data_IF_706115338217
#
_entry.id   IF_706115338217
#
_cell.length_a   1.000
_cell.length_b   1.000
_cell.length_c   1.000
_cell.angle_alpha   90.00
_cell.angle_beta   90.00
_cell.angle_gamma   90.00
#
_symmetry.space_group_name_H-M   'P 1'
#
loop_
_entity.id
_entity.type
_entity.pdbx_description
1 polymer ?
#
# COMPACT_ATOMS: atom_id res chain seq x y z
N UNK A 1 -21.58 -4.14 0.35
CA UNK A 1 -20.39 -4.54 -0.89
C UNK A 1 -21.72 -5.51 -1.30
N UNK A 2 -22.60 -5.28 -2.73
CA UNK A 2 -24.13 -5.92 -3.44
C UNK A 2 -23.71 -6.95 -3.73
N UNK A 3 -24.16 -7.98 -3.41
CA UNK A 3 -24.11 -9.28 -4.18
C UNK A 3 -24.69 -9.76 -5.27
N UNK A 4 -24.82 -9.17 -6.22
CA UNK A 4 -25.58 -10.07 -7.33
C UNK A 4 -25.38 -11.30 -7.69
N UNK A 5 -25.86 -12.16 -7.10
CA UNK A 5 -26.51 -13.76 -7.58
C UNK A 5 -27.71 -13.44 -7.84
N UNK A 6 -27.88 -13.88 -9.12
CA UNK A 6 -29.26 -14.56 -9.68
C UNK A 6 -30.03 -15.35 -8.16
N UNK A 7 -29.76 -15.30 -6.70
CA UNK A 7 -30.50 -16.09 -5.94
C UNK A 7 -31.39 -15.02 -5.23
N UNK A 8 -32.21 -13.75 -6.57
CA UNK A 8 -32.87 -13.46 -5.68
C UNK A 8 -34.67 -13.58 -5.10
N UNK A 9 -34.59 -14.67 -5.16
CA UNK A 9 -35.72 -15.61 -4.30
C UNK A 9 -35.06 -15.60 -2.35
N UNK A 10 -34.53 -14.35 -2.04
CA UNK A 10 -34.27 -14.00 -0.59
C UNK A 10 -34.94 -12.66 -0.15
N UNK A 11 -35.89 -12.67 0.40
CA UNK A 11 -37.05 -11.80 1.39
C UNK A 11 -35.69 -10.67 1.78
N UNK A 12 -35.72 -9.33 0.72
CA UNK A 12 -34.44 -7.92 1.10
C UNK A 12 -34.96 -7.84 2.57
N UNK A 13 -34.49 -7.68 4.01
CA UNK A 13 -34.29 -7.04 5.13
C UNK A 13 -35.47 -5.51 4.92
N UNK A 14 -36.44 -6.22 5.98
CA UNK A 14 -37.76 -5.14 5.96
C UNK A 14 -37.08 -4.19 6.97
N UNK A 15 -37.80 -2.46 7.12
CA UNK A 15 -37.52 -2.32 7.96
C UNK A 15 -37.59 -2.54 10.07
N UNK A 16 -38.61 -3.36 9.18
CA UNK A 16 -38.83 -4.43 10.72
C UNK A 16 -37.58 -5.22 11.05
N UNK A 17 -36.64 -5.61 10.75
CA UNK A 17 -35.60 -6.33 10.82
C UNK A 17 -34.25 -5.32 11.37
N UNK A 18 -34.71 -4.14 11.06
CA UNK A 18 -33.56 -2.63 12.28
C UNK A 18 -33.13 -3.54 13.40
N UNK A 19 -33.94 -4.06 14.25
CA UNK A 19 -33.49 -4.60 15.82
C UNK A 19 -32.66 -5.80 15.80
N UNK A 20 -32.89 -6.58 14.60
CA UNK A 20 -32.30 -8.07 14.27
C UNK A 20 -31.02 -6.93 13.70
N UNK A 21 -30.41 -6.61 12.77
CA UNK A 21 -29.49 -6.11 12.63
C UNK A 21 -28.86 -5.33 13.17
N UNK A 22 -29.26 -3.99 14.00
CA UNK A 22 -28.84 -3.18 15.42
C UNK A 22 -28.23 -4.28 16.16
N UNK A 23 -28.78 -5.13 16.69
CA UNK A 23 -28.07 -6.42 17.60
C UNK A 23 -27.00 -7.21 16.67
N UNK A 24 -26.80 -7.55 15.61
CA UNK A 24 -25.68 -8.17 14.67
C UNK A 24 -24.57 -6.98 14.63
N UNK A 25 -24.66 -5.62 14.39
CA UNK A 25 -23.79 -4.86 13.84
C UNK A 25 -23.49 -3.64 14.73
N UNK A 26 -24.47 -3.65 15.94
CA UNK A 26 -24.30 -2.68 17.02
C UNK A 26 -22.98 -2.30 17.13
N UNK A 27 -21.83 -3.14 17.60
CA UNK A 27 -20.42 -3.27 17.15
C UNK A 27 -19.42 -1.97 16.47
N UNK A 28 -20.17 -2.36 15.36
CA UNK A 28 -19.56 -1.36 13.78
C UNK A 28 -20.36 0.08 14.26
N UNK A 29 -21.28 0.33 14.98
CA UNK A 29 -21.80 2.08 15.76
C UNK A 29 -21.44 2.37 16.66
N UNK A 30 -20.13 2.06 17.41
CA UNK A 30 -19.58 2.30 18.01
C UNK A 30 -18.98 3.66 17.47
N UNK A 31 -18.50 4.59 18.54
CA UNK A 31 -18.24 5.67 17.87
C UNK A 31 -16.44 5.54 17.81
N UNK A 32 -16.20 4.53 18.81
CA UNK A 32 -14.89 4.16 19.01
C UNK A 32 -14.43 3.02 18.06
N UNK A 33 -15.11 2.24 17.21
CA UNK A 33 -15.00 1.55 16.38
C UNK A 33 -13.90 1.27 15.47
N UNK A 34 -13.65 2.34 14.82
CA UNK A 34 -12.11 2.35 13.99
C UNK A 34 -10.98 2.15 14.56
N UNK A 35 -11.19 2.44 16.38
CA UNK A 35 -9.59 1.92 16.77
C UNK A 35 -9.42 0.80 16.81
N UNK A 36 -10.27 -0.47 16.68
CA UNK A 36 -9.82 -1.62 16.33
C UNK A 36 -9.04 -2.11 14.74
N UNK A 37 -9.28 -1.06 14.00
CA UNK A 37 -8.88 -1.66 12.75
C UNK A 37 -8.07 -0.08 12.47
N UNK A 38 -7.84 1.00 12.80
CA UNK A 38 -6.78 2.12 13.06
C UNK A 38 -6.17 2.52 13.69
N UNK A 39 -4.76 2.13 13.82
CA UNK A 39 -3.87 3.35 14.58
C UNK A 39 -3.79 4.34 15.16
N UNK A 40 -3.78 5.46 15.85
CA UNK A 40 -3.33 6.92 16.35
C UNK A 40 -2.10 7.31 15.29
N UNK A 41 -1.24 6.10 15.80
CA UNK A 41 -0.03 6.95 14.85
C UNK A 41 -0.61 6.75 12.84
N UNK A 42 -1.32 5.97 12.73
CA UNK A 42 -1.32 5.99 11.51
C UNK A 42 -2.45 7.58 10.93
N UNK A 43 -3.23 7.64 11.86
CA UNK A 43 -4.19 9.00 11.78
C UNK A 43 -3.49 10.04 12.11
N UNK A 44 -2.66 10.37 12.89
CA UNK A 44 -1.67 11.33 12.69
C UNK A 44 -0.40 11.78 11.79
N UNK A 45 -0.58 10.70 10.76
CA UNK A 45 0.06 11.19 9.84
C UNK A 45 -1.06 12.42 8.76
N UNK A 46 0.18 13.47 8.21
CA UNK A 46 -0.24 14.13 7.73
C UNK A 46 -0.83 13.75 6.21
N UNK A 47 -0.81 12.42 5.87
CA UNK A 47 -0.96 12.20 4.59
C UNK A 47 -1.97 11.68 4.88
N UNK A 48 -2.51 10.50 5.90
CA UNK A 48 -3.94 10.38 6.48
C UNK A 48 -5.41 11.09 6.14
N UNK A 49 -4.44 12.81 6.57
CA UNK A 49 -6.02 13.40 6.19
C UNK A 49 -6.09 13.97 4.72
N UNK A 50 -5.55 13.20 4.11
CA UNK A 50 -5.55 13.52 2.59
C UNK A 50 -5.99 12.57 1.89
N UNK A 51 -5.49 11.37 2.06
CA UNK A 51 -5.78 10.25 1.38
C UNK A 51 -6.17 9.06 2.23
N UNK A 52 -6.80 8.42 1.33
CA UNK A 52 -7.91 7.52 1.55
C UNK A 52 -6.75 6.35 2.12
N UNK A 53 -6.55 5.64 3.30
CA UNK A 53 -5.86 4.97 3.90
C UNK A 53 -6.19 3.62 4.40
N UNK A 54 -5.68 2.57 3.96
CA UNK A 54 -6.31 0.84 4.43
C UNK A 54 -6.26 0.95 5.94
N UNK A 55 -6.96 0.38 7.13
CA UNK A 55 -6.55 -0.41 8.20
C UNK A 55 -5.66 -0.29 8.43
N UNK A 56 -4.50 -0.01 9.80
CA UNK A 56 -3.14 -0.97 10.00
C UNK A 56 -3.13 -2.07 10.42
N UNK A 57 -4.81 -1.99 11.56
CA UNK A 57 -4.39 -2.88 12.92
C UNK A 57 -5.39 -3.70 12.58
N UNK A 58 -6.44 -4.00 11.72
CA UNK A 58 -7.08 -5.43 11.56
C UNK A 58 -7.68 -5.13 9.81
N UNK A 59 -8.21 -6.22 9.35
CA UNK A 59 -8.77 -6.06 7.93
C UNK A 59 -10.12 -5.86 8.66
N UNK A 60 -10.66 -4.88 7.50
CA UNK A 60 -12.36 -4.72 7.90
C UNK A 60 -13.13 -5.85 7.88
N UNK A 61 -14.27 -5.72 8.92
CA UNK A 61 -14.96 -6.98 8.36
C UNK A 61 -15.60 -7.67 7.15
N UNK A 62 -15.85 -8.73 6.79
CA UNK A 62 -16.35 -9.05 5.82
C UNK A 62 -15.45 -9.23 4.40
N UNK A 63 -13.99 -8.30 4.73
CA UNK A 63 -13.31 -7.90 3.80
C UNK A 63 -12.63 -9.29 2.73
N UNK A 64 -12.78 -10.65 4.18
CA UNK A 64 -12.86 -12.01 4.23
C UNK A 64 -13.18 -13.29 3.78
N UNK A 65 -14.33 -12.56 3.76
CA UNK A 65 -16.04 -13.28 4.01
C UNK A 65 -16.44 -14.41 2.37
N UNK A 66 -16.07 -15.45 2.19
CA UNK A 66 -16.60 -16.57 1.50
C UNK A 66 -18.03 -15.91 0.44
N UNK A 67 -18.31 -15.90 -0.89
CA UNK A 67 -19.65 -16.08 -1.03
C UNK A 67 -20.47 -17.23 -0.91
N UNK A 68 -21.37 -16.85 0.08
CA UNK A 68 -22.24 -18.18 0.20
C UNK A 68 -21.81 -19.22 1.41
N UNK A 69 -21.08 -19.39 2.16
CA UNK A 69 -20.77 -19.70 3.40
C UNK A 69 -19.47 -20.12 4.29
N UNK A 70 -19.41 -19.95 5.35
CA UNK A 70 -17.82 -20.01 6.02
C UNK A 70 -16.81 -20.80 5.55
N UNK A 71 -16.03 -20.42 5.26
CA UNK A 71 -14.46 -20.73 5.45
C UNK A 71 -13.66 -20.47 6.24
N UNK A 72 -13.41 -21.49 6.98
CA UNK A 72 -12.76 -21.09 8.62
C UNK A 72 -11.75 -20.09 8.44
N UNK A 73 -12.06 -19.06 9.09
CA UNK A 73 -10.89 -17.85 9.24
C UNK A 73 -10.08 -18.36 9.93
N UNK A 74 -8.64 -18.56 9.32
CA UNK A 74 -7.43 -18.81 9.96
C UNK A 74 -6.95 -17.49 10.52
N UNK A 75 -5.74 -17.55 11.24
CA UNK A 75 -5.37 -16.48 12.03
C UNK A 75 -4.15 -16.18 11.03
N UNK A 76 -4.71 -14.83 10.85
CA UNK A 76 -3.17 -13.93 9.84
C UNK A 76 -4.18 -12.80 9.05
N UNK A 77 -3.66 -12.23 8.29
CA UNK A 77 -3.54 -10.79 7.64
C UNK A 77 -4.28 -11.20 6.76
N UNK A 78 -5.64 -11.41 6.33
CA UNK A 78 -6.19 -12.30 5.21
C UNK A 78 -6.09 -11.74 4.44
N UNK A 79 -6.54 -9.90 4.37
CA UNK A 79 -5.81 -9.09 2.83
C UNK A 79 -4.92 -8.55 2.45
N UNK A 80 -4.30 -8.33 3.85
CA UNK A 80 -3.13 -7.31 3.52
C UNK A 80 -1.95 -8.06 3.27
N UNK A 81 -1.53 -9.54 3.84
CA UNK A 81 -0.53 -10.06 3.73
C UNK A 81 -0.46 -10.53 1.92
N UNK A 82 -1.21 -10.74 1.34
CA UNK A 82 -1.91 -10.98 0.20
C UNK A 82 -1.70 -10.16 -0.92
N UNK A 83 -2.31 -8.70 -0.48
CA UNK A 83 -1.98 -7.55 -1.06
C UNK A 83 -0.44 -6.61 -1.18
N UNK A 84 0.23 -7.39 0.33
CA UNK A 84 1.40 -6.93 0.38
C UNK A 84 2.29 -7.63 -0.38
N UNK A 85 1.87 -8.92 -0.83
CA UNK A 85 2.52 -9.62 -1.58
C UNK A 85 2.43 -9.87 -3.24
N UNK A 86 1.27 -9.34 -3.70
CA UNK A 86 0.81 -8.53 -4.86
C UNK A 86 1.92 -7.49 -5.25
N UNK A 87 1.75 -6.51 -4.05
CA UNK A 87 2.74 -5.21 -4.58
C UNK A 87 4.09 -5.84 -4.76
N UNK A 88 4.68 -6.72 -4.13
CA UNK A 88 5.92 -7.23 -4.50
C UNK A 88 6.61 -7.68 -5.27
N UNK A 89 5.44 -8.78 -5.74
CA UNK A 89 5.45 -9.29 -7.18
C UNK A 89 5.58 -8.72 -8.31
N UNK A 90 4.02 -7.59 -8.02
CA UNK A 90 4.37 -6.60 -9.43
C UNK A 90 5.40 -5.64 -9.39
N UNK A 91 6.35 -5.23 -8.15
CA UNK A 91 7.17 -4.46 -8.06
C UNK A 91 8.50 -4.83 -8.62
N UNK A 92 8.71 -6.11 -8.98
CA UNK A 92 9.53 -7.44 -9.54
C UNK A 92 9.31 -7.01 -11.11
N UNK A 93 8.26 -6.99 -11.04
CA UNK A 93 7.78 -7.48 -12.41
C UNK A 93 7.43 -6.07 -13.74
N UNK A 94 7.53 -4.84 -12.65
CA UNK A 94 7.67 -3.52 -13.52
C UNK A 94 8.72 -3.13 -13.75
N UNK A 95 9.89 -3.64 -12.64
CA UNK A 95 10.81 -2.95 -12.71
C UNK A 95 11.88 -4.10 -12.02
N UNK A 96 12.52 -5.09 -12.67
CA UNK A 96 13.26 -6.08 -12.79
C UNK A 96 14.86 -5.47 -12.34
N UNK A 97 15.07 -4.39 -11.46
CA UNK A 97 16.02 -3.73 -11.84
C UNK A 97 17.21 -4.82 -10.52
N UNK A 98 16.55 -5.14 -9.61
CA UNK A 98 17.13 -5.95 -8.50
C UNK A 98 16.72 -7.18 -8.85
N UNK A 99 17.83 -8.36 -8.08
CA UNK A 99 17.60 -9.63 -8.59
C UNK A 99 16.17 -10.13 -7.36
N UNK A 100 15.12 -11.20 -8.01
CA UNK A 100 14.44 -11.90 -6.93
C UNK A 100 14.93 -11.61 -5.79
N UNK A 101 16.07 -12.25 -5.59
CA UNK A 101 16.39 -12.87 -3.77
C UNK A 101 16.19 -11.17 -3.28
N UNK A 102 17.27 -10.58 -3.67
CA UNK A 102 17.11 -9.43 -3.08
C UNK A 102 16.07 -8.74 -3.08
N UNK A 103 14.67 -8.78 -3.68
CA UNK A 103 13.65 -8.09 -3.56
C UNK A 103 12.72 -8.98 -2.66
N UNK A 104 12.94 -9.71 -2.58
CA UNK A 104 12.14 -11.09 -1.52
C UNK A 104 13.07 -10.99 -0.34
N UNK A 105 14.46 -10.76 0.14
CA UNK A 105 14.63 -10.50 1.56
C UNK A 105 14.51 -8.97 1.98
N UNK A 106 14.46 -8.15 1.04
CA UNK A 106 13.83 -6.41 1.50
C UNK A 106 12.71 -7.16 2.04
N UNK A 107 11.99 -7.47 1.31
CA UNK A 107 10.48 -7.95 1.21
C UNK A 107 10.50 -8.15 2.73
N UNK A 108 10.55 -9.52 3.43
CA UNK A 108 10.51 -9.99 3.82
C UNK A 108 11.36 -9.30 5.40
N UNK A 109 12.40 -8.57 5.14
CA UNK A 109 12.73 -8.09 6.58
C UNK A 109 12.29 -6.63 6.57
N UNK A 110 11.52 -5.95 6.01
CA UNK A 110 10.92 -4.91 6.28
C UNK A 110 9.39 -4.89 6.67
N UNK A 111 8.46 -6.57 6.11
CA UNK A 111 7.58 -7.05 7.12
C UNK A 111 7.60 -7.47 8.14
N UNK A 112 8.70 -8.07 8.62
CA UNK A 112 8.64 -8.32 9.70
C UNK A 112 9.69 -7.10 11.25
N UNK A 113 9.91 -6.15 10.42
CA UNK A 113 10.23 -4.77 11.02
C UNK A 113 8.97 -3.94 11.41
N UNK A 114 8.07 -3.70 10.06
CA UNK A 114 7.20 -3.30 10.43
C UNK A 114 5.85 -3.80 11.50
N UNK A 115 5.63 -5.07 10.65
CA UNK A 115 5.07 -5.59 12.13
C UNK A 115 5.65 -5.66 13.63
N UNK A 116 6.71 -5.76 14.04
CA UNK A 116 7.43 -5.80 15.25
C UNK A 116 7.33 -4.51 15.87
N UNK A 117 6.94 -3.19 15.06
CA UNK A 117 6.97 -1.79 15.38
C UNK A 117 5.21 -1.63 15.56
N UNK A 118 4.26 -2.16 14.81
CA UNK A 118 3.25 -2.43 15.08
C UNK A 118 2.61 -2.85 16.52
N UNK A 119 3.38 -3.74 16.44
CA UNK A 119 3.01 -4.89 17.95
C UNK A 119 3.35 -4.33 19.36
N UNK A 120 5.06 -3.65 19.08
CA UNK A 120 4.91 -2.88 20.09
C UNK A 120 4.36 -1.89 20.93
N UNK A 121 2.89 -1.25 19.91
CA UNK A 121 1.61 -0.38 20.67
C UNK A 121 0.78 -0.78 21.11
N UNK A 122 0.62 -1.93 20.07
CA UNK A 122 -0.85 -2.90 19.75
C UNK A 122 -0.32 -4.20 19.64
N UNK A 123 -0.41 -4.61 20.96
CA UNK A 123 0.06 -6.11 21.27
C UNK A 123 -0.83 -7.30 20.71
N UNK A 124 -2.16 -6.85 20.61
CA UNK A 124 -3.09 -7.73 19.85
C UNK A 124 -2.48 -7.85 18.04
N UNK A 125 -1.97 -6.78 17.44
CA UNK A 125 -1.88 -7.11 16.48
C UNK A 125 -1.16 -8.31 15.69
N UNK A 126 -1.66 -9.02 14.78
CA UNK A 126 -1.56 -10.23 14.32
C UNK A 126 0.60 -10.41 14.15
N UNK A 127 1.12 -11.64 14.85
CA UNK A 127 2.60 -11.64 14.99
C UNK A 127 2.87 -11.89 13.25
N UNK A 128 4.25 -11.87 13.23
CA UNK A 128 4.72 -12.12 12.05
C UNK A 128 5.04 -14.21 11.78
N UNK A 129 4.85 -14.14 10.36
CA UNK A 129 5.46 -15.52 10.22
C UNK A 129 5.51 -15.23 8.83
N UNK A 130 6.64 -16.13 8.61
CA UNK A 130 8.17 -16.23 7.42
C UNK A 130 7.25 -17.80 6.23
N UNK A 131 6.54 -18.58 6.80
CA UNK A 131 5.31 -19.52 5.97
C UNK A 131 4.42 -18.72 5.45
N UNK A 132 4.01 -18.00 6.09
CA UNK A 132 2.34 -17.10 5.35
C UNK A 132 3.31 -16.18 4.62
N UNK A 133 4.08 -15.54 4.56
CA UNK A 133 4.62 -14.57 4.12
C UNK A 133 5.51 -14.99 2.72
N UNK A 134 6.03 -16.20 2.47
CA UNK A 134 6.69 -17.32 1.57
C UNK A 134 5.44 -17.83 0.73
N UNK A 135 4.72 -18.27 1.27
CA UNK A 135 3.48 -19.16 1.04
C UNK A 135 3.02 -17.78 -0.58
N UNK A 136 2.69 -16.48 0.24
CA UNK A 136 2.01 -15.40 -0.70
C UNK A 136 2.81 -14.68 -1.41
N UNK A 137 3.86 -14.65 -1.36
CA UNK A 137 5.01 -14.42 -2.42
C UNK A 137 5.42 -15.12 -3.63
N UNK A 138 5.14 -16.43 -3.24
CA UNK A 138 4.52 -17.62 -3.87
C UNK A 138 3.59 -17.61 -5.45
N UNK A 139 2.44 -17.55 -3.88
CA UNK A 139 1.26 -17.55 -4.63
C UNK A 139 1.05 -16.51 -5.73
N UNK A 140 1.98 -15.24 -5.38
CA UNK A 140 1.56 -14.28 -6.35
C UNK A 140 3.11 -14.11 -7.41
N UNK A 141 3.09 -15.47 -7.70
CA UNK A 141 4.41 -15.71 -8.84
C UNK A 141 5.55 -14.64 -8.81
N UNK A 142 6.32 -14.37 -7.20
CA UNK A 142 7.55 -13.74 -7.15
C UNK A 142 8.69 -13.99 -8.21
N UNK A 143 9.43 -13.65 -8.83
CA UNK A 143 9.98 -13.82 -10.20
C UNK A 143 9.65 -14.38 -11.41
N UNK A 144 8.28 -14.78 -11.31
CA UNK A 144 7.98 -14.88 -13.06
C UNK A 144 8.19 -13.79 -13.64
N UNK A 145 8.80 -13.62 -14.84
CA UNK A 145 8.88 -12.44 -15.63
C UNK A 145 7.48 -12.17 -16.30
N UNK A 146 6.38 -11.27 -16.10
CA UNK A 146 5.31 -10.75 -16.75
C UNK A 146 5.87 -10.24 -17.94
N UNK A 147 5.29 -10.19 -19.15
CA UNK A 147 5.35 -9.45 -20.44
C UNK A 147 4.97 -8.27 -19.53
N UNK A 148 6.47 -7.00 -19.99
CA UNK A 148 5.94 -5.77 -19.54
C UNK A 148 4.90 -5.29 -20.46
N UNK A 149 3.70 -4.89 -19.85
CA UNK A 149 2.98 -4.69 -20.85
C UNK A 149 2.61 -3.02 -20.02
N UNK A 150 2.22 -1.61 -20.78
CA UNK A 150 1.73 -1.11 -20.24
C UNK A 150 0.35 -0.58 -19.13
N UNK A 151 -0.17 -1.56 -19.05
CA UNK A 151 -1.14 -2.09 -18.01
C UNK A 151 -0.27 -1.98 -16.75
N UNK A 152 0.92 -2.71 -16.49
CA UNK A 152 1.35 -3.31 -15.24
C UNK A 152 1.71 -1.66 -14.47
N UNK A 153 1.61 -0.88 -14.97
CA UNK A 153 1.69 0.64 -14.37
C UNK A 153 0.09 1.33 -13.96
N UNK A 154 -0.91 0.68 -14.10
CA UNK A 154 -2.00 0.73 -13.88
C UNK A 154 -1.92 0.65 -12.23
N UNK A 155 -3.60 1.37 -12.00
CA UNK A 155 -3.39 1.41 -10.01
C UNK A 155 -3.22 0.25 -9.65
N UNK A 156 -2.80 0.13 -8.25
CA UNK A 156 -3.57 -1.27 -7.44
C UNK A 156 -4.76 -1.56 -7.62
N UNK A 157 -5.26 -2.40 -8.45
CA UNK A 157 -6.49 -2.76 -8.27
C UNK A 157 -6.95 -4.18 -7.15
N UNK A 158 -5.76 -4.39 -6.38
CA UNK A 158 -6.04 -5.90 -5.78
C UNK A 158 -7.13 -6.11 -5.10
N UNK A 159 -7.73 -4.67 -4.35
CA UNK A 159 -8.87 -4.66 -3.69
C UNK A 159 -10.23 -5.44 -4.68
N UNK A 160 -10.42 -4.66 -6.01
CA UNK A 160 -11.01 -4.75 -7.20
C UNK A 160 -11.22 -5.95 -7.39
N UNK A 161 -9.85 -6.80 -7.58
CA UNK A 161 -9.33 -8.46 -7.93
C UNK A 161 -9.73 -9.04 -6.90
N UNK A 162 -9.62 -8.93 -5.97
CA UNK A 162 -10.69 -9.88 -4.46
C UNK A 162 -11.66 -9.62 -4.88
N UNK A 163 -12.52 -8.67 -4.99
CA UNK A 163 -13.69 -8.97 -5.03
C UNK A 163 -14.29 -9.28 -5.80
N UNK A 164 -13.58 -9.80 -7.32
CA UNK A 164 -14.07 -10.29 -8.24
C UNK A 164 -13.88 -12.08 -8.60
N UNK A 165 -13.47 -12.19 -7.51
CA UNK A 165 -13.11 -13.70 -6.97
C UNK A 165 -11.63 -14.13 -7.89
N UNK A 166 -10.66 -13.12 -8.71
CA UNK A 166 -9.74 -13.18 -8.77
C UNK A 166 -8.49 -13.75 -7.98
N UNK A 167 -8.38 -13.73 -7.08
CA UNK A 167 -7.56 -14.70 -5.89
C UNK A 167 -7.85 -15.33 -5.09
N UNK A 168 -7.82 -16.52 -4.78
CA UNK A 168 -8.27 -17.06 -3.66
C UNK A 168 -7.43 -17.42 -2.16
N UNK A 169 -8.24 -16.62 -1.53
CA UNK A 169 -7.67 -16.07 -0.18
C UNK A 169 -7.37 -16.59 1.09
N UNK A 170 -7.95 -17.88 0.45
CA UNK A 170 -7.69 -19.39 1.56
C UNK A 170 -7.73 -19.89 1.23
N UNK A 171 -6.46 -19.76 -0.42
CA UNK A 171 -5.73 -20.96 -1.19
C UNK A 171 -4.61 -21.48 -0.59
N UNK A 172 -4.19 -21.21 0.51
CA UNK A 172 -3.41 -21.81 1.89
C UNK A 172 -3.71 -22.95 2.23
N UNK A 173 -5.11 -23.05 2.35
CA UNK A 173 -5.83 -24.71 2.92
C UNK A 173 -5.55 -25.98 2.11
N UNK A 174 -5.47 -25.82 0.53
CA UNK A 174 -4.60 -26.63 -0.09
C UNK A 174 -3.17 -26.84 0.44
N UNK A 175 -2.25 -26.36 1.09
CA UNK A 175 -0.66 -26.87 0.84
C UNK A 175 -0.83 -26.85 2.46
N UNK A 176 -1.14 -26.38 3.35
CA UNK A 176 -1.36 -26.03 4.71
C UNK A 176 -2.50 -26.75 5.83
N UNK A 177 -2.05 -27.56 6.76
CA UNK A 177 -2.82 -27.81 7.65
C UNK A 177 -3.33 -26.31 8.81
N UNK A 178 -4.32 -26.39 9.31
CA UNK A 178 -4.42 -25.26 9.75
C UNK A 178 -3.35 -24.68 11.32
N UNK A 179 -2.79 -25.91 12.05
CA UNK A 179 -1.49 -25.89 12.97
C UNK A 179 -0.69 -25.33 12.00
N UNK A 180 -0.08 -26.23 11.21
CA UNK A 180 0.69 -25.36 10.43
C UNK A 180 1.26 -23.87 10.15
N UNK A 181 -0.69 -23.33 9.73
CA UNK A 181 -0.33 -22.07 8.96
C UNK A 181 -0.27 -21.17 10.52
N UNK A 182 -1.22 -21.37 11.46
CA UNK A 182 -1.17 -20.66 12.76
C UNK A 182 0.17 -20.73 13.55
N UNK A 183 1.19 -21.33 13.20
CA UNK A 183 2.45 -21.50 14.03
C UNK A 183 3.38 -20.37 13.45
N UNK A 184 3.64 -19.14 14.74
CA UNK A 184 3.76 -17.65 14.41
C UNK A 184 5.43 -17.97 15.05
N UNK A 185 6.51 -16.86 14.91
CA UNK A 185 7.79 -17.09 15.31
C UNK A 185 8.77 -18.35 14.87
N UNK A 186 8.03 -19.31 14.78
CA UNK A 186 8.98 -20.26 13.99
C UNK A 186 9.77 -19.95 12.36
N UNK A 187 10.38 -20.61 12.16
CA UNK A 187 11.30 -20.40 10.93
C UNK A 187 10.12 -20.73 9.92
N UNK A 188 10.77 -20.29 8.57
CA UNK A 188 9.82 -21.02 7.62
C UNK A 188 9.22 -22.51 7.58
N UNK A 189 8.18 -23.02 7.40
CA UNK A 189 7.79 -24.00 7.58
C UNK A 189 7.54 -24.58 5.96
N UNK A 190 7.82 -25.60 5.25
CA UNK A 190 7.48 -25.92 4.19
C UNK A 190 5.92 -26.87 3.98
N UNK A 191 5.22 -26.80 3.09
CA UNK A 191 3.98 -27.30 3.33
C UNK A 191 3.57 -28.44 3.74
N UNK A 192 2.33 -29.13 4.53
CA UNK A 192 2.63 -30.33 4.98
C UNK A 192 0.99 -31.08 4.39
N UNK A 193 0.41 -30.70 3.06
CA UNK A 193 -0.51 -31.02 2.19
C UNK A 193 -0.33 -30.73 1.26
N UNK A 194 -0.65 -31.97 0.59
CA UNK A 194 -0.30 -32.02 -0.76
C UNK A 194 -0.87 -30.91 -1.91
N UNK A 195 -1.27 -29.94 -1.61
CA UNK A 195 -1.91 -29.11 -2.80
C UNK A 195 -2.34 -29.72 -3.08
N UNK A 196 -3.81 -30.77 -3.59
CA UNK A 196 -4.40 -31.00 -4.34
C UNK A 196 -5.87 -30.64 -3.72
N UNK A 197 -6.34 -29.99 -3.04
CA UNK A 197 -7.77 -29.65 -2.63
C UNK A 197 -7.81 -28.31 -3.59
N UNK A 198 -9.26 -28.61 -4.21
CA UNK A 198 -9.57 -27.40 -5.73
C UNK A 198 -10.26 -26.27 -4.50
N UNK A 199 -10.22 -24.94 -4.79
CA UNK A 199 -10.48 -23.76 -4.81
C UNK A 199 -11.66 -23.75 -5.09
N UNK A 200 -12.46 -23.34 -4.00
CA UNK A 200 -14.38 -23.37 -4.59
C UNK A 200 -14.07 -21.85 -5.19
N UNK A 201 -13.04 -20.44 -4.84
CA UNK A 201 -13.35 -19.72 -5.10
C UNK A 201 -12.81 -19.35 -6.65
N UNK A 202 -13.28 -19.19 -7.49
CA UNK A 202 -13.28 -19.07 -9.29
C UNK A 202 -13.14 -17.60 -9.44
N UNK A 203 -13.19 -17.17 -10.57
CA UNK A 203 -13.15 -15.69 -11.06
C UNK A 203 -14.57 -15.78 -11.62
N UNK A 204 -15.34 -14.79 -10.64
CA UNK A 204 -17.03 -15.04 -11.18
C UNK A 204 -17.03 -13.53 -12.08
N UNK A 205 -16.17 -13.37 -12.68
CA UNK A 205 -16.53 -12.48 -13.86
C UNK A 205 -16.68 -10.58 -13.47
N UNK A 206 -17.73 -9.72 -13.66
CA UNK A 206 -17.92 -9.20 -13.18
C UNK A 206 -19.34 -8.91 -12.73
N UNK A 207 -19.51 -9.85 -11.35
CA UNK A 207 -21.17 -10.19 -11.08
C UNK A 207 -21.48 -8.92 -10.91
N UNK A 208 -21.01 -7.66 -10.07
CA UNK A 208 -21.29 -6.22 -10.06
C UNK A 208 -21.81 -5.41 -10.93
N UNK A 209 -22.13 -5.89 -12.30
CA UNK A 209 -22.08 -5.31 -13.74
C UNK A 209 -20.87 -4.27 -14.09
N UNK A 210 -19.70 -4.20 -13.22
CA UNK A 210 -18.69 -3.44 -13.91
C UNK A 210 -18.48 -2.04 -12.23
N UNK A 211 -19.20 -2.81 -11.23
CA UNK A 211 -19.09 -1.41 -9.80
C UNK A 211 -18.07 -1.43 -9.48
N UNK A 212 -16.76 -2.49 -9.61
CA UNK A 212 -15.76 -2.51 -9.37
C UNK A 212 -15.20 -1.50 -10.12
N UNK A 213 -15.37 -1.46 -11.23
CA UNK A 213 -14.75 0.17 -12.01
C UNK A 213 -15.43 1.55 -11.63
N UNK A 214 -16.44 1.38 -11.30
CA UNK A 214 -16.94 2.71 -10.42
C UNK A 214 -16.43 2.60 -8.98
N UNK A 215 -16.10 2.00 -8.63
CA UNK A 215 -15.52 2.14 -7.07
C UNK A 215 -13.99 2.43 -7.26
N UNK A 216 -13.30 2.01 -8.42
CA UNK A 216 -12.33 2.55 -8.58
C UNK A 216 -12.47 3.87 -8.85
N UNK A 217 -13.02 4.35 -10.26
CA UNK A 217 -13.43 5.56 -10.53
C UNK A 217 -14.01 6.57 -9.40
N UNK A 218 -14.72 6.01 -8.08
CA UNK A 218 -14.94 6.65 -6.80
C UNK A 218 -13.74 6.76 -5.59
N UNK A 219 -12.69 6.02 -6.00
CA UNK A 219 -11.50 6.20 -4.97
C UNK A 219 -11.32 5.29 -3.98
N UNK A 220 -12.04 3.66 -4.32
CA UNK A 220 -12.28 2.98 -3.19
C UNK A 220 -11.11 2.45 -2.88
N UNK A 221 -9.82 2.37 -3.99
CA UNK A 221 -8.73 1.66 -4.03
C UNK A 221 -7.67 2.43 -3.33
N UNK A 222 -7.15 2.16 -1.78
CA UNK A 222 -6.56 3.65 -1.40
C UNK A 222 -5.51 4.09 -2.34
N UNK A 223 -5.44 5.21 -2.02
CA UNK A 223 -4.34 6.34 -3.15
C UNK A 223 -3.00 6.10 -2.24
N UNK A 224 -3.01 5.25 -1.02
CA UNK A 224 -1.62 5.34 -0.47
C UNK A 224 -1.66 3.90 0.04
N UNK A 225 -0.43 3.17 -0.45
CA UNK A 225 -0.64 1.36 0.41
C UNK A 225 -0.44 1.24 1.63
N UNK A 226 -0.72 0.36 2.60
CA UNK A 226 -0.40 -0.12 3.90
C UNK A 226 1.37 0.41 4.61
N UNK A 227 1.09 0.48 5.75
CA UNK A 227 2.40 0.58 6.11
C UNK A 227 3.61 -0.03 5.72
N UNK A 228 3.44 -1.57 5.37
CA UNK A 228 4.15 -2.75 5.14
C UNK A 228 4.06 -2.17 3.61
N UNK A 229 3.55 -1.86 2.38
CA UNK A 229 3.72 -1.50 1.34
C UNK A 229 4.95 -0.46 0.80
N UNK A 230 4.55 0.51 1.74
CA UNK A 230 5.41 1.66 1.86
C UNK A 230 6.81 1.27 2.26
N UNK A 231 6.73 0.88 3.28
CA UNK A 231 8.43 0.38 4.03
C UNK A 231 8.45 -0.24 2.99
N UNK A 232 8.15 -1.42 2.47
CA UNK A 232 9.03 -2.43 1.46
C UNK A 232 9.84 -1.28 0.16
N UNK A 233 8.43 -0.20 -0.36
CA UNK A 233 8.77 0.13 -1.70
C UNK A 233 10.01 1.33 -1.26
N UNK A 234 10.03 1.84 -0.46
CA UNK A 234 11.09 2.64 0.25
C UNK A 234 12.26 2.07 0.42
N UNK A 235 12.73 0.98 1.06
CA UNK A 235 14.10 -0.06 1.06
C UNK A 235 14.23 -0.12 -0.52
N UNK A 236 12.81 -0.74 -1.57
CA UNK A 236 13.54 -0.91 -2.44
C UNK A 236 14.20 0.20 -3.08
N UNK A 237 13.61 1.38 -3.03
CA UNK A 237 14.45 2.86 -3.87
C UNK A 237 15.60 2.98 -3.27
N UNK A 238 15.74 2.97 -1.83
CA UNK A 238 17.01 2.85 -1.83
C UNK A 238 18.33 1.64 -2.38
N UNK A 239 17.72 0.68 -1.89
CA UNK A 239 18.89 -0.25 -1.95
C UNK A 239 18.91 -0.12 -4.16
N UNK A 240 18.11 0.42 -4.91
CA UNK A 240 18.00 0.75 -6.51
C UNK A 240 18.70 1.67 -6.69
N UNK A 241 18.95 2.46 -6.09
CA UNK A 241 19.95 3.86 -5.76
C UNK A 241 21.31 3.67 -5.15
N UNK A 242 21.32 2.77 -4.37
CA UNK A 242 22.74 2.50 -3.81
C UNK A 242 24.18 2.45 -4.84
N UNK A 243 25.25 3.35 -4.50
CA UNK A 243 26.19 3.53 -5.19
C UNK A 243 26.04 3.88 -6.50
N UNK A 244 24.95 4.45 -7.24
CA UNK A 244 24.63 4.99 -8.25
C UNK A 244 24.97 6.94 -8.39
N UNK A 245 25.57 6.90 -9.23
CA UNK A 245 26.13 8.34 -8.93
C UNK A 245 24.88 9.29 -9.95
N UNK A 246 24.49 10.49 -9.28
CA UNK A 246 23.79 11.35 -9.63
C UNK A 246 23.71 11.97 -11.25
N UNK A 247 24.52 11.49 -12.12
CA UNK A 247 25.16 11.70 -13.10
C UNK A 247 24.69 10.47 -13.66
N UNK A 248 24.43 9.17 -13.34
CA UNK A 248 23.94 8.01 -13.69
C UNK A 248 22.74 7.67 -13.64
N UNK A 249 22.12 8.91 -13.13
CA UNK A 249 20.38 8.08 -12.74
C UNK A 249 20.20 8.11 -14.06
N UNK A 250 19.46 6.66 -14.47
CA UNK A 250 18.31 5.84 -14.88
C UNK A 250 16.91 6.70 -15.01
N UNK A 251 16.51 7.53 -15.50
CA UNK A 251 15.07 7.94 -15.26
C UNK A 251 14.08 7.00 -15.72
N UNK A 252 14.27 5.69 -16.65
CA UNK A 252 13.97 4.77 -16.70
C UNK A 252 13.25 4.24 -15.34
N UNK A 253 13.91 4.26 -14.56
CA UNK A 253 13.61 3.68 -12.84
C UNK A 253 13.35 4.88 -11.97
N UNK A 254 12.09 4.60 -11.07
CA UNK A 254 11.35 4.98 -10.00
C UNK A 254 12.13 5.73 -9.38
N UNK A 255 13.28 4.56 -8.80
CA UNK A 255 14.00 5.00 -7.48
C UNK A 255 15.38 6.30 -8.05
N UNK A 256 15.51 6.49 -9.02
CA UNK A 256 16.56 7.65 -9.82
C UNK A 256 16.03 8.85 -9.68
N UNK A 257 14.25 8.49 -10.87
CA UNK A 257 13.31 9.75 -10.94
C UNK A 257 13.96 10.35 -9.15
N UNK A 258 13.05 9.50 -8.18
CA UNK A 258 12.63 10.12 -6.94
C UNK A 258 14.00 11.21 -6.01
N UNK A 259 15.48 10.05 -6.44
CA UNK A 259 17.15 10.68 -6.34
C UNK A 259 16.92 11.89 -7.09
N UNK A 260 16.78 11.86 -7.92
CA UNK A 260 17.46 12.79 -9.16
C UNK A 260 16.57 14.53 -8.72
N UNK A 261 15.03 14.26 -8.35
CA UNK A 261 14.18 14.77 -7.88
C UNK A 261 14.47 15.43 -6.53
N UNK A 262 14.68 14.83 -5.26
CA UNK A 262 15.73 14.92 -3.72
C UNK A 262 16.85 15.94 -4.28
N UNK A 263 17.82 15.32 -5.28
CA UNK A 263 19.18 16.25 -5.47
C UNK A 263 19.22 17.19 -5.93
N UNK A 264 17.96 17.53 -6.74
CA UNK A 264 17.33 18.76 -7.53
C UNK A 264 17.07 19.87 -6.38
N UNK A 265 16.17 19.37 -4.94
CA UNK A 265 16.31 20.08 -4.01
C UNK A 265 17.56 20.83 -3.65
N UNK A 266 18.94 20.01 -3.53
CA UNK A 266 20.12 20.46 -2.63
C UNK A 266 21.07 21.09 -3.68
N UNK A 267 20.52 21.44 -5.36
CA UNK A 267 21.47 22.32 -6.12
C UNK A 267 21.77 24.03 -6.27
N UNK A 268 22.63 24.03 -6.23
CA UNK A 268 23.10 25.83 -6.61
C UNK A 268 22.21 26.21 -7.77
N UNK A 269 22.68 25.03 -8.62
CA UNK A 269 21.48 25.20 -10.09
C UNK A 269 20.30 24.85 -10.12
N UNK A 270 19.46 24.41 -9.26
CA UNK A 270 18.14 24.04 -9.23
C UNK A 270 17.34 24.07 -10.23
N UNK A 271 17.27 25.54 -10.45
CA UNK A 271 16.44 25.08 -12.08
C UNK A 271 16.59 24.62 -13.60
N UNK A 272 18.30 24.26 -13.76
CA UNK A 272 18.72 23.61 -14.55
C UNK A 272 18.80 22.21 -14.44
N UNK A 273 18.50 22.29 -12.84
CA UNK A 273 18.71 20.23 -12.31
C UNK A 273 17.18 20.09 -12.81
N UNK A 274 15.98 20.86 -12.66
CA UNK A 274 14.78 20.45 -12.06
C UNK A 274 14.99 20.37 -13.79
N UNK A 275 15.10 21.37 -14.72
CA UNK A 275 14.22 20.76 -16.29
C UNK A 275 15.35 19.85 -17.11
N UNK A 276 16.53 19.43 -16.24
CA UNK A 276 16.99 18.27 -16.86
C UNK A 276 16.19 16.65 -16.44
N UNK A 277 16.07 16.64 -15.13
CA UNK A 277 14.85 15.99 -14.74
C UNK A 277 14.21 15.88 -15.55
N UNK A 278 13.07 16.84 -15.82
CA UNK A 278 11.65 16.99 -16.32
C UNK A 278 12.32 16.26 -17.58
N UNK A 279 13.47 16.79 -18.72
CA UNK A 279 13.30 16.07 -19.63
C UNK A 279 13.60 14.43 -19.90
N UNK A 280 14.54 14.25 -19.13
CA UNK A 280 14.78 12.79 -18.97
C UNK A 280 13.46 11.99 -18.12
N UNK A 281 12.70 12.62 -17.70
CA UNK A 281 11.34 11.85 -17.20
C UNK A 281 10.10 11.53 -18.64
N UNK A 282 10.35 12.89 -18.87
CA UNK A 282 9.44 12.76 -20.11
C UNK A 282 10.42 11.85 -21.27
N UNK A 283 11.14 11.98 -21.44
CA UNK A 283 12.25 10.64 -22.55
C UNK A 283 11.97 9.46 -21.99
N UNK A 284 11.73 9.03 -20.88
CA UNK A 284 11.66 7.90 -20.59
C UNK A 284 10.27 7.36 -20.72
N UNK A 285 9.34 8.11 -21.15
CA UNK A 285 8.10 7.86 -21.05
C UNK A 285 7.27 7.67 -19.89
N UNK A 286 7.51 8.28 -18.87
CA UNK A 286 7.14 8.10 -17.57
C UNK A 286 6.09 8.76 -16.68
N UNK A 287 6.09 10.07 -17.43
CA UNK A 287 4.75 10.91 -17.30
C UNK A 287 4.65 11.65 -18.86
N UNK A 288 3.41 12.02 -18.83
CA UNK A 288 3.65 12.94 -19.66
C UNK A 288 3.61 14.01 -19.87
N UNK A 289 4.43 15.08 -20.67
CA UNK A 289 5.13 16.28 -20.70
C UNK A 289 4.12 17.24 -20.21
N UNK A 290 2.50 17.25 -19.87
CA UNK A 290 1.55 18.19 -19.44
C UNK A 290 1.65 18.10 -17.94
N UNK A 291 2.22 17.21 -17.46
CA UNK A 291 1.78 17.21 -15.92
C UNK A 291 3.71 16.67 -15.37
N UNK A 292 4.61 16.50 -15.99
CA UNK A 292 6.19 16.43 -15.99
C UNK A 292 6.31 17.68 -14.66
N UNK A 293 6.44 18.98 -15.10
CA UNK A 293 6.56 20.08 -14.44
C UNK A 293 5.56 19.93 -12.95
N UNK A 294 4.57 19.75 -13.12
CA UNK A 294 3.92 20.17 -11.92
C UNK A 294 3.73 18.62 -10.69
N UNK A 295 4.14 17.42 -11.23
CA UNK A 295 4.50 16.37 -10.32
C UNK A 295 5.95 16.76 -9.67
N UNK A 296 6.74 17.39 -10.28
CA UNK A 296 8.30 17.54 -9.91
C UNK A 296 7.84 18.78 -8.99
N UNK A 297 7.35 19.85 -9.25
CA UNK A 297 7.20 20.56 -8.57
C UNK A 297 6.50 20.35 -7.12
N UNK A 298 5.41 19.51 -6.98
CA UNK A 298 4.73 18.68 -5.50
C UNK A 298 5.69 18.09 -5.36
N UNK A 299 6.42 17.13 -5.60
CA UNK A 299 7.72 16.36 -5.05
C UNK A 299 8.62 17.04 -4.44
N UNK A 300 8.93 18.15 -5.06
CA UNK A 300 10.10 18.88 -4.43
C UNK A 300 9.78 19.70 -3.27
N UNK A 301 8.45 20.32 -3.06
CA UNK A 301 7.35 20.86 -2.45
C UNK A 301 7.75 20.01 -0.72
N UNK A 302 7.37 18.95 -1.28
CA UNK A 302 7.51 17.57 0.00
C UNK A 302 9.01 17.64 0.89
N UNK A 303 9.76 17.33 -0.30
CA UNK A 303 11.19 17.28 -0.16
C UNK A 303 11.85 17.65 0.69
N UNK A 304 11.48 19.13 0.01
CA UNK A 304 12.50 20.77 0.69
C UNK A 304 12.29 20.80 2.04
N UNK A 305 11.08 20.25 2.82
CA UNK A 305 10.15 20.33 3.77
C UNK A 305 11.41 19.35 4.99
N UNK A 306 11.76 18.68 4.42
CA UNK A 306 12.88 17.60 5.25
C UNK A 306 14.30 18.34 5.05
N UNK A 307 14.55 19.21 4.08
CA UNK A 307 16.04 20.00 3.94
C UNK A 307 15.97 21.01 4.60
N UNK A 308 14.94 21.97 5.37
CA UNK A 308 15.04 23.07 5.96
C UNK A 308 15.14 23.13 7.54
N UNK A 309 14.97 21.86 7.56
CA UNK A 309 14.80 21.11 9.24
C UNK A 309 16.20 20.54 9.66
N UNK A 310 17.40 20.46 8.86
CA UNK A 310 18.68 19.87 9.27
C UNK A 310 19.54 20.90 8.35
N UNK A 311 20.29 21.81 9.75
CA UNK A 311 21.11 23.22 9.14
C UNK A 311 22.23 22.64 8.76
N UNK A 312 23.03 21.79 8.69
CA UNK A 312 24.32 20.85 8.87
C UNK A 312 24.19 19.85 7.91
N UNK A 313 24.90 19.53 6.82
CA UNK A 313 24.83 18.32 5.83
C UNK A 313 26.33 18.65 5.16
N UNK A 314 26.95 18.22 5.63
CA UNK A 314 28.56 17.97 5.24
C UNK A 314 28.64 16.37 4.40
N UNK A 315 28.10 15.28 5.20
CA UNK A 315 27.80 13.69 4.46
C UNK A 315 26.28 13.49 3.61
N UNK A 316 26.02 14.93 2.94
CA UNK A 316 24.58 14.47 2.04
C UNK A 316 24.91 12.80 1.12
N UNK A 317 26.16 13.20 0.47
CA UNK A 317 26.31 11.78 -0.65
C UNK A 317 26.17 10.11 0.23
N UNK A 318 26.59 10.67 1.97
CA UNK A 318 26.91 8.94 2.51
C UNK A 318 25.19 8.89 2.79
N UNK A 319 24.83 9.87 2.73
CA UNK A 319 22.81 10.01 3.98
C UNK A 319 21.97 9.68 2.86
N UNK A 320 22.21 10.37 1.78
CA UNK A 320 21.34 10.56 0.65
C UNK A 320 20.20 9.26 0.54
N UNK A 321 20.57 8.32 0.86
CA UNK A 321 19.88 6.37 0.90
C UNK A 321 18.89 6.95 2.03
N UNK A 322 19.18 7.20 3.11
CA UNK A 322 18.46 6.84 4.59
C UNK A 322 17.64 8.39 4.02
N UNK A 323 18.21 9.20 3.78
CA UNK A 323 16.42 10.40 3.80
C UNK A 323 16.04 9.89 2.82
N UNK A 324 16.22 9.58 1.74
CA UNK A 324 15.21 9.30 0.81
C UNK A 324 14.51 7.86 1.41
N UNK A 325 14.64 7.64 2.01
CA UNK A 325 13.85 6.47 2.70
C UNK A 325 13.14 7.35 3.86
N UNK A 326 13.39 7.96 4.65
CA UNK A 326 12.65 9.01 5.85
C UNK A 326 11.57 9.25 4.58
N UNK A 327 11.94 10.00 3.58
CA UNK A 327 10.74 10.75 3.23
C UNK A 327 9.47 10.12 2.53
N UNK A 328 10.25 9.01 2.02
CA UNK A 328 9.48 7.99 1.29
C UNK A 328 8.29 7.88 2.06
N UNK A 329 8.48 6.95 3.43
CA UNK A 329 7.87 6.47 4.50
C UNK A 329 7.18 7.43 5.32
N UNK A 330 7.45 8.42 5.35
CA UNK A 330 6.50 9.90 5.45
C UNK A 330 5.59 10.15 4.59
N UNK A 331 6.21 9.92 3.21
CA UNK A 331 5.03 10.39 1.88
C UNK A 331 4.99 9.42 0.99
N UNK A 332 4.39 8.30 1.68
CA UNK A 332 4.12 7.35 0.80
C UNK A 332 3.13 7.55 -0.80
N UNK A 333 2.76 8.51 -0.86
CA UNK A 333 1.93 9.05 -2.32
C UNK A 333 3.18 9.58 -3.09
N UNK A 334 4.49 10.17 -2.60
CA UNK A 334 5.04 9.91 -4.07
C UNK A 334 5.32 8.94 -4.66
N UNK A 335 5.41 7.36 -3.90
CA UNK A 335 5.21 6.51 -5.22
C UNK A 335 4.36 5.64 -5.85
N UNK A 336 3.05 6.63 -5.69
CA UNK A 336 1.61 6.51 -6.25
C UNK A 336 1.23 7.29 -7.03
N UNK A 337 1.86 8.70 -7.16
CA UNK A 337 1.83 9.74 -8.24
C UNK A 337 1.61 9.91 -9.41
N UNK A 338 2.72 8.96 -9.66
CA UNK A 338 2.43 8.83 -11.39
C UNK A 338 1.54 8.79 -12.45
N UNK A 339 0.63 7.93 -11.97
CA UNK A 339 -0.83 8.05 -12.86
C UNK A 339 -2.03 8.62 -12.00
N UNK A 340 -2.22 9.49 -11.71
CA UNK A 340 -3.44 9.68 -11.40
C UNK A 340 -4.58 9.47 -12.08
N UNK A 341 -5.79 8.85 -11.55
CA UNK A 341 -6.94 8.28 -12.28
C UNK A 341 -7.58 9.24 -13.20
N UNK A 342 -7.51 9.24 -14.58
CA UNK A 342 -8.36 10.13 -15.10
C UNK A 342 -10.09 10.65 -14.30
N UNK A 343 -10.13 10.12 -13.49
CA UNK A 343 -11.23 10.15 -12.65
C UNK A 343 -11.46 10.89 -10.91
N UNK A 344 -9.70 11.08 -10.78
CA UNK A 344 -9.19 11.54 -9.30
C UNK A 344 -9.81 12.61 -9.80
N UNK A 345 -10.87 13.36 -8.81
CA UNK A 345 -10.87 14.49 -8.66
C UNK A 345 -9.72 15.16 -8.35
N UNK A 346 -9.25 15.98 -9.30
CA UNK A 346 -7.95 17.11 -8.84
C UNK A 346 -7.60 17.12 -7.70
N UNK A 347 -6.75 16.31 -7.57
CA UNK A 347 -6.26 16.78 -5.68
C UNK A 347 -5.91 17.89 -5.58
N UNK A 348 -6.64 19.34 -5.59
CA UNK A 348 -5.02 20.18 -5.61
C UNK A 348 -4.82 20.47 -4.25
N UNK A 349 -3.47 20.58 -4.47
CA UNK A 349 -2.46 20.39 -3.36
C UNK A 349 -2.34 22.02 -2.80
N UNK A 350 -3.09 22.55 -2.44
CA UNK A 350 -3.25 23.05 -1.42
C UNK A 350 -2.41 23.03 -0.34
N UNK A 351 -0.93 22.86 -0.36
CA UNK A 351 -0.25 22.73 1.08
C UNK A 351 0.20 23.83 1.46
N UNK A 352 -0.98 24.66 2.41
CA UNK A 352 -0.28 26.12 2.75
C UNK A 352 0.26 25.53 3.74
N UNK A 353 1.53 26.53 4.26
CA UNK A 353 2.64 26.73 5.09
C UNK A 353 1.94 26.55 6.55
N UNK A 354 2.42 25.88 7.35
CA UNK A 354 1.69 26.30 8.96
C UNK A 354 2.37 27.01 9.06
N UNK A 355 1.59 28.61 8.94
CA UNK A 355 1.96 29.16 9.61
C UNK A 355 1.84 28.98 11.48
N UNK A 356 3.17 28.98 12.18
CA UNK A 356 3.46 28.74 13.32
C UNK A 356 2.02 29.75 13.85
N UNK A 357 1.04 29.13 14.70
CA UNK A 357 0.37 29.21 16.17
C UNK A 357 1.23 29.36 16.81
N UNK A 358 1.93 30.80 16.98
CA UNK A 358 2.39 30.83 18.34
C UNK A 358 1.08 30.83 19.11
N UNK A 359 2.08 30.07 20.36
CA UNK A 359 0.52 29.67 20.93
C UNK A 359 -0.68 30.25 22.15
N UNK A 360 -1.63 29.58 21.91
CA UNK A 360 -2.33 29.52 23.30
C UNK A 360 -2.92 28.14 23.23
N UNK A 361 -2.59 27.51 24.05
CA UNK A 361 -3.67 26.61 24.98
C UNK A 361 -4.42 27.03 25.30
N UNK A 362 -6.31 27.01 24.93
CA UNK A 362 -7.43 26.99 25.04
C UNK A 362 -8.17 25.64 24.95
N UNK A 363 -8.81 24.98 26.55
CA UNK A 363 -9.92 23.95 26.55
C UNK A 363 -10.59 23.81 25.85
N UNK A 364 -11.01 23.26 24.84
CA UNK A 364 -12.31 23.09 24.75
C UNK A 364 -13.01 21.57 24.54
N UNK A 365 -13.01 21.93 26.39
CA UNK A 365 -14.40 20.90 26.69
C UNK A 365 -15.50 20.49 25.48
N UNK A 366 -15.74 19.24 25.14
CA UNK A 366 -17.61 18.68 24.03
C UNK A 366 -17.63 18.21 25.89
N UNK A 367 -18.60 18.66 26.28
CA UNK A 367 -19.93 18.20 26.38
C UNK A 367 -20.78 18.02 25.29
N UNK A 368 -21.33 17.19 25.04
CA UNK A 368 -22.62 16.51 25.44
C UNK A 368 -22.85 14.83 24.93
#
# INVERSE_FOLDING_TARGET
>A
MYRSSDQGDGEFASADDFDRFYAEYHELLDENAWRKYYSSALLAQPTSARFYRLPDLQDLPDSSDPLAQPRQKGNGHLTKLPRWAHNVARTHRRQPSLPVETITQIALTTLEQTIARLRKNHPSFQPYSETQARFWLKYMNIGCPGKPSREVWNHNEFGISVAQGRFDMCAWEAYYSRERWETVNMPFLEPDLDGTRESEVSWCGWPDGGVGEQARSRGWEPEVGSEEEVAFLAAVEVKETEGVGIKDLDYGIRSHILLGVMCSAFDVGKGQQVEEVERRLIAAGRIDESRAEQWIREALMVMESYLRKKDEWSDFEENRGELLRQILVENGQLLARWKLSDFSKEFDFELQSRKQSQGTVSELYFKS
#
